data_IF_478959633613
#
_entry.id   IF_478959633613
#
_cell.length_a   1.000
_cell.length_b   1.000
_cell.length_c   1.000
_cell.angle_alpha   90.00
_cell.angle_beta   90.00
_cell.angle_gamma   90.00
#
_symmetry.space_group_name_H-M   'P 1'
#
loop_
_entity.id
_entity.type
_entity.pdbx_description
1 polymer ?
#
# COMPACT_ATOMS: atom_id res chain seq x y z
N UNK A 1 -30.15 5.59 -19.20
CA UNK A 1 -29.20 5.07 -19.74
C UNK A 1 -27.84 5.16 -18.60
N UNK A 2 -27.40 3.92 -18.32
CA UNK A 2 -26.18 4.17 -17.36
C UNK A 2 -25.06 3.22 -18.00
N UNK A 3 -23.93 3.78 -17.40
CA UNK A 3 -22.52 3.40 -18.35
C UNK A 3 -22.43 2.36 -18.31
N UNK A 4 -21.38 1.33 -19.00
CA UNK A 4 -21.15 -0.28 -18.92
C UNK A 4 -20.55 -0.41 -17.93
N UNK A 5 -19.86 0.27 -16.52
CA UNK A 5 -18.59 0.49 -15.71
C UNK A 5 -19.28 -0.26 -14.34
N UNK A 6 -20.67 0.16 -14.40
CA UNK A 6 -20.99 0.06 -12.65
C UNK A 6 -21.48 -1.27 -12.27
N UNK A 7 -21.83 -2.28 -14.03
CA UNK A 7 -23.00 -3.37 -13.72
C UNK A 7 -21.83 -4.53 -13.21
N UNK A 8 -20.29 -4.02 -13.67
CA UNK A 8 -19.12 -5.40 -13.04
C UNK A 8 -19.02 -5.36 -11.80
N UNK A 9 -19.42 -4.78 -10.80
CA UNK A 9 -19.15 -4.60 -9.39
C UNK A 9 -19.82 -5.20 -8.78
N UNK A 10 -21.31 -5.19 -9.18
CA UNK A 10 -21.98 -5.16 -8.73
C UNK A 10 -22.56 -6.95 -8.48
N UNK A 11 -22.25 -7.64 -10.04
CA UNK A 11 -22.61 -9.31 -9.96
C UNK A 11 -21.57 -9.72 -9.62
N UNK A 12 -20.16 -9.47 -9.39
CA UNK A 12 -19.14 -9.75 -9.07
C UNK A 12 -19.29 -9.70 -7.18
N UNK A 13 -19.83 -8.66 -6.36
CA UNK A 13 -19.58 -9.16 -4.96
C UNK A 13 -21.77 -10.27 -4.73
N UNK A 14 -22.76 -10.25 -5.74
CA UNK A 14 -23.62 -10.94 -5.28
C UNK A 14 -23.13 -12.51 -5.83
N UNK A 15 -22.00 -12.50 -6.89
CA UNK A 15 -21.91 -14.04 -6.82
C UNK A 15 -20.98 -14.79 -5.73
N UNK A 16 -19.78 -13.15 -5.18
CA UNK A 16 -18.72 -14.19 -4.32
C UNK A 16 -19.61 -14.38 -2.80
N UNK A 17 -20.74 -13.79 -2.86
CA UNK A 17 -21.90 -13.84 -1.56
C UNK A 17 -22.65 -14.89 -1.38
N UNK A 18 -23.25 -15.04 -3.10
CA UNK A 18 -23.70 -16.38 -3.06
C UNK A 18 -22.91 -17.79 -3.05
N UNK A 19 -21.62 -17.78 -3.34
CA UNK A 19 -20.82 -19.22 -3.42
C UNK A 19 -20.22 -19.19 -1.82
N UNK A 20 -20.01 -18.09 -1.08
CA UNK A 20 -19.27 -17.86 0.47
C UNK A 20 -20.30 -17.99 1.27
N UNK A 21 -21.59 -17.69 1.19
CA UNK A 21 -22.36 -17.45 2.48
C UNK A 21 -21.94 -16.50 3.33
N UNK A 22 -22.58 -16.10 4.51
CA UNK A 22 -22.05 -15.45 5.54
C UNK A 22 -21.38 -16.53 6.58
N UNK A 23 -20.22 -17.13 5.88
CA UNK A 23 -19.00 -17.62 7.31
C UNK A 23 -18.76 -16.66 7.68
N UNK A 24 -18.76 -16.15 8.81
CA UNK A 24 -18.17 -15.16 9.79
C UNK A 24 -17.11 -15.50 10.36
N UNK A 25 -16.15 -15.59 8.85
CA UNK A 25 -14.58 -15.86 9.02
C UNK A 25 -14.20 -14.75 10.02
N UNK A 26 -13.52 -15.50 11.40
CA UNK A 26 -12.99 -15.12 11.98
C UNK A 26 -11.42 -14.90 11.87
N UNK A 27 -10.61 -14.94 10.35
CA UNK A 27 -9.26 -14.96 9.98
C UNK A 27 -9.69 -13.29 9.50
N UNK A 28 -8.79 -12.72 10.53
CA UNK A 28 -8.20 -11.77 10.70
C UNK A 28 -7.75 -10.88 9.51
N UNK A 29 -7.35 -11.30 8.08
CA UNK A 29 -6.93 -11.43 7.20
C UNK A 29 -7.76 -10.80 6.27
N UNK A 30 -8.83 -11.29 5.88
CA UNK A 30 -10.10 -10.87 5.66
C UNK A 30 -10.80 -9.61 5.62
N UNK A 31 -11.18 -9.97 7.49
CA UNK A 31 -11.86 -8.45 8.11
C UNK A 31 -10.70 -7.10 7.54
N UNK A 32 -9.62 -7.11 7.31
CA UNK A 32 -8.41 -6.03 7.16
C UNK A 32 -8.63 -5.64 5.95
N UNK A 33 -8.88 -6.45 4.80
CA UNK A 33 -8.70 -6.07 3.50
C UNK A 33 -9.78 -5.25 3.36
N UNK A 34 -11.24 -5.66 3.76
CA UNK A 34 -12.49 -4.85 3.98
C UNK A 34 -12.30 -3.55 4.15
N UNK A 35 -11.63 -3.17 5.61
CA UNK A 35 -11.34 -2.31 6.05
C UNK A 35 -10.46 -1.32 5.39
N UNK A 36 -9.61 -2.00 4.71
CA UNK A 36 -8.46 -1.34 3.78
C UNK A 36 -9.66 -0.88 2.61
N UNK A 37 -10.35 -1.32 1.88
CA UNK A 37 -11.07 -0.90 0.84
C UNK A 37 -11.62 0.31 1.22
N UNK A 38 -12.13 0.73 2.35
CA UNK A 38 -13.76 1.05 2.82
C UNK A 38 -13.28 2.60 2.58
N UNK A 39 -11.48 2.76 3.06
CA UNK A 39 -11.17 4.11 3.46
C UNK A 39 -10.50 4.28 2.04
N UNK A 40 -9.79 3.67 1.40
CA UNK A 40 -9.51 3.78 -0.11
C UNK A 40 -10.26 5.00 -0.94
N UNK A 41 -11.94 4.83 -0.72
CA UNK A 41 -12.59 5.04 -1.62
C UNK A 41 -12.78 6.38 -1.56
N UNK A 42 -12.46 6.69 -0.24
CA UNK A 42 -12.83 8.15 -0.13
C UNK A 42 -11.99 9.32 0.00
N UNK A 43 -10.54 8.29 0.03
CA UNK A 43 -9.29 9.32 0.14
C UNK A 43 -9.30 9.81 -1.55
N UNK A 44 -9.39 8.48 -2.41
CA UNK A 44 -9.03 8.12 -3.48
C UNK A 44 -9.64 8.71 -5.10
N UNK A 45 -10.34 9.54 -4.80
CA UNK A 45 -11.70 9.94 -5.67
C UNK A 45 -10.65 10.77 -6.74
N UNK A 46 -9.22 11.44 -6.73
CA UNK A 46 -8.70 12.22 -7.45
C UNK A 46 -7.44 11.83 -7.35
N UNK A 47 -7.07 10.20 -7.34
CA UNK A 47 -5.72 10.20 -7.44
C UNK A 47 -5.58 9.35 -9.13
N UNK A 48 -4.21 9.55 -9.18
CA UNK A 48 -3.79 8.76 -10.81
C UNK A 48 -3.55 7.41 -9.78
N UNK A 49 -4.01 6.18 -10.66
CA UNK A 49 -4.42 4.49 -10.49
C UNK A 49 -2.99 4.43 -9.84
N UNK A 50 -1.52 4.42 -10.74
CA UNK A 50 -0.37 4.10 -10.11
C UNK A 50 -0.23 4.67 -8.10
N UNK A 51 -0.73 5.20 -7.63
CA UNK A 51 -0.45 6.46 -6.56
C UNK A 51 -2.24 5.35 -5.41
N UNK A 52 -2.47 5.15 -6.22
CA UNK A 52 -3.84 4.13 -5.20
C UNK A 52 -3.18 2.65 -5.38
N UNK A 53 -2.72 1.84 -6.13
CA UNK A 53 -1.88 0.95 -6.64
C UNK A 53 -0.77 1.12 -5.18
N UNK A 54 0.14 2.27 -4.98
CA UNK A 54 1.15 2.40 -4.45
C UNK A 54 0.76 2.19 -3.04
N UNK A 55 -0.42 3.22 -2.46
CA UNK A 55 -1.27 3.17 -1.37
C UNK A 55 -1.22 2.04 -0.70
N UNK A 56 -2.00 0.96 -1.77
CA UNK A 56 -2.47 -0.14 -1.30
C UNK A 56 -1.57 -0.98 -1.09
N UNK A 57 -0.54 -0.75 -1.82
CA UNK A 57 0.95 -2.20 -1.55
C UNK A 57 1.47 -1.79 -0.10
N UNK A 58 1.94 -0.86 0.29
CA UNK A 58 2.46 -0.05 1.24
C UNK A 58 1.42 -1.10 2.17
N UNK A 59 0.11 -0.54 1.96
CA UNK A 59 -0.67 -0.67 3.38
C UNK A 59 -0.73 -2.50 3.44
N UNK A 60 -0.77 -2.82 2.58
CA UNK A 60 -1.06 -4.66 3.00
C UNK A 60 0.28 -5.46 3.27
N UNK A 61 1.46 -4.89 2.77
CA UNK A 61 2.85 -5.12 2.96
C UNK A 61 3.27 -6.09 1.56
N UNK A 62 2.37 -6.15 0.51
CA UNK A 62 2.92 -6.49 -1.21
C UNK A 62 3.28 -5.32 -1.65
N UNK A 63 4.40 -4.47 -1.40
CA UNK A 63 4.94 -3.75 -2.85
C UNK A 63 6.27 -4.27 -2.74
N UNK A 64 6.76 -3.33 -3.60
CA UNK A 64 8.51 -2.65 -4.38
C UNK A 64 8.99 -2.71 -3.38
N UNK A 65 9.46 -3.48 -2.17
CA UNK A 65 10.50 -3.35 -1.21
C UNK A 65 11.16 -5.05 -0.80
N UNK A 66 12.69 -4.88 -0.11
CA UNK A 66 13.12 -6.04 -0.05
C UNK A 66 13.01 -7.12 0.62
N UNK A 67 11.77 -6.68 1.71
CA UNK A 67 11.60 -7.69 2.75
C UNK A 67 10.29 -8.60 1.97
N UNK A 68 9.47 -8.00 0.97
CA UNK A 68 8.96 -8.92 0.03
C UNK A 68 9.69 -9.72 -1.16
N UNK A 69 10.44 -8.96 -1.36
CA UNK A 69 11.34 -10.05 -2.60
C UNK A 69 11.94 -10.98 -1.01
N UNK A 70 12.08 -10.88 -0.19
CA UNK A 70 13.02 -11.77 0.26
C UNK A 70 11.78 -13.25 0.72
N UNK A 71 10.67 -12.65 0.97
CA UNK A 71 9.81 -13.39 1.61
C UNK A 71 9.12 -14.44 0.54
N UNK A 72 8.89 -13.54 -0.85
CA UNK A 72 8.58 -14.37 -1.60
C UNK A 72 9.60 -15.35 -3.16
N UNK A 73 11.06 -15.09 -2.35
CA UNK A 73 11.82 -15.48 -2.94
C UNK A 73 12.11 -14.89 -4.78
N UNK A 74 11.71 -13.39 -4.72
CA UNK A 74 11.91 -12.91 -5.87
C UNK A 74 13.18 -12.74 -6.14
N UNK A 75 13.79 -13.06 -7.23
CA UNK A 75 15.82 -12.47 -7.72
C UNK A 75 15.40 -11.03 -7.67
N UNK A 76 14.97 -10.02 -6.93
CA UNK A 76 15.30 -8.55 -7.06
C UNK A 76 16.49 -8.25 -5.35
N UNK A 77 16.72 -7.18 -5.91
CA UNK A 77 17.79 -6.59 -4.75
C UNK A 77 17.07 -6.30 -3.76
N UNK A 78 16.97 -6.75 -2.33
CA UNK A 78 16.71 -6.68 -1.18
C UNK A 78 17.31 -5.62 -0.44
N UNK A 79 17.65 -5.01 -0.95
CA UNK A 79 18.90 -4.12 -0.12
C UNK A 79 18.45 -2.88 -0.03
N UNK A 80 18.31 -1.76 0.33
CA UNK A 80 18.45 -0.33 0.53
C UNK A 80 19.31 -0.14 -0.14
N UNK A 81 19.43 1.29 -0.72
CA UNK A 81 20.34 2.40 -1.15
C UNK A 81 21.08 3.03 -0.37
N UNK A 82 20.25 3.04 0.57
CA UNK A 82 20.66 3.62 1.58
C UNK A 82 21.62 3.15 2.71
N UNK A 83 22.38 1.73 2.37
CA UNK A 83 23.59 0.60 2.56
C UNK A 83 22.49 -0.17 3.50
N UNK A 84 20.93 -0.40 3.96
CA UNK A 84 20.34 -0.69 4.81
C UNK A 84 20.31 -2.22 4.14
N UNK A 85 20.58 -3.52 4.82
CA UNK A 85 21.17 -4.67 4.46
C UNK A 85 19.52 -5.24 3.72
N UNK A 86 18.28 -5.35 4.20
CA UNK A 86 16.90 -5.70 4.25
C UNK A 86 16.20 -4.56 4.13
N UNK A 87 15.74 -3.78 2.68
CA UNK A 87 14.70 -2.58 2.70
C UNK A 87 13.11 -3.07 3.20
N UNK A 88 13.00 -3.07 4.40
CA UNK A 88 11.81 -3.06 5.42
C UNK A 88 10.81 -1.82 4.97
N UNK A 89 9.63 -1.99 5.10
CA UNK A 89 8.93 -0.73 4.99
C UNK A 89 9.05 0.01 6.08
N UNK A 90 8.90 -0.23 7.40
CA UNK A 90 9.39 0.84 8.65
C UNK A 90 10.38 1.62 8.42
N UNK A 91 11.57 0.89 7.91
CA UNK A 91 12.60 1.36 7.50
C UNK A 91 12.82 2.41 6.64
N UNK A 92 11.98 2.32 5.53
CA UNK A 92 11.70 3.52 4.23
C UNK A 92 10.47 4.23 5.14
N UNK A 93 9.55 4.10 5.84
CA UNK A 93 8.82 5.09 6.15
C UNK A 93 9.24 5.91 7.18
N UNK A 94 10.54 5.60 8.14
CA UNK A 94 10.92 6.27 9.28
C UNK A 94 12.43 6.18 9.61
N UNK A 95 12.88 5.82 9.09
CA UNK A 95 14.05 5.17 9.39
C UNK A 95 15.31 5.72 8.02
N UNK A 96 15.27 5.50 6.78
CA UNK A 96 15.74 5.41 6.09
C UNK A 96 16.24 7.14 5.06
N UNK A 97 17.43 7.96 5.27
CA UNK A 97 17.98 8.94 4.88
C UNK A 97 17.74 9.16 3.71
N UNK A 98 17.45 8.61 2.72
CA UNK A 98 16.81 9.03 1.46
C UNK A 98 15.54 9.70 1.51
N UNK A 99 14.89 9.38 2.13
CA UNK A 99 13.92 10.23 2.37
C UNK A 99 13.22 10.91 3.25
N UNK A 100 14.12 11.31 4.25
CA UNK A 100 14.31 12.54 5.30
C UNK A 100 13.22 13.77 4.48
N UNK A 101 13.64 14.43 3.69
CA UNK A 101 13.02 15.70 3.73
C UNK A 101 11.82 15.53 3.55
N UNK A 102 11.18 14.21 2.77
CA UNK A 102 9.50 14.18 2.42
C UNK A 102 9.07 13.30 3.58
N UNK A 103 9.41 13.42 4.68
CA UNK A 103 9.06 12.44 5.87
C UNK A 103 8.01 13.21 6.69
N UNK A 104 8.37 14.60 6.67
CA UNK A 104 7.18 15.93 7.25
C UNK A 104 5.79 15.55 7.03
N UNK A 105 5.61 15.00 5.78
CA UNK A 105 4.20 14.80 5.13
C UNK A 105 3.80 13.29 5.76
N UNK A 106 4.49 12.44 6.43
CA UNK A 106 4.37 11.46 7.43
C UNK A 106 3.25 12.21 8.80
N UNK A 107 4.59 12.48 9.41
CA UNK A 107 4.29 12.84 10.75
C UNK A 107 3.45 14.03 10.75
N UNK A 108 2.77 14.91 10.38
CA UNK A 108 2.12 15.84 10.00
C UNK A 108 0.67 15.37 10.17
N UNK A 109 0.26 14.00 9.95
CA UNK A 109 -1.09 13.38 9.69
C UNK A 109 -1.21 12.06 10.48
N UNK A 110 -0.05 11.80 10.95
CA UNK A 110 0.39 10.67 11.88
C UNK A 110 1.03 10.84 12.87
N UNK A 111 0.92 12.42 13.89
CA UNK A 111 2.28 12.62 15.01
C UNK A 111 2.39 11.51 15.81
N UNK A 112 1.80 10.31 16.06
CA UNK A 112 2.09 9.42 17.01
C UNK A 112 3.32 8.12 16.46
N UNK A 113 3.89 8.23 15.24
CA UNK A 113 4.76 7.53 14.61
C UNK A 113 4.11 6.00 14.60
N UNK A 114 3.31 5.70 14.58
CA UNK A 114 2.64 4.32 14.69
C UNK A 114 2.28 4.07 13.55
N UNK A 115 2.49 2.70 13.20
CA UNK A 115 2.34 2.16 11.63
C UNK A 115 0.75 2.19 11.47
N UNK A 116 0.02 1.56 13.02
CA UNK A 116 -1.69 1.58 12.55
C UNK A 116 -2.09 2.91 12.53
N UNK A 117 -1.97 3.87 13.04
CA UNK A 117 -2.21 4.91 12.98
C UNK A 117 -1.62 5.53 11.48
N UNK A 118 -0.90 5.26 10.56
CA UNK A 118 -0.22 5.81 9.46
C UNK A 118 -1.19 4.93 8.28
N UNK A 119 -1.13 3.59 8.07
CA UNK A 119 -1.67 2.89 7.64
C UNK A 119 -3.38 2.27 7.43
N UNK A 120 -3.70 2.74 8.93
CA UNK A 120 -4.72 2.24 9.10
C UNK A 120 -6.14 3.60 9.11
N UNK A 121 -5.75 4.79 9.47
CA UNK A 121 -7.21 6.38 9.49
C UNK A 121 -6.61 7.32 7.68
N UNK A 122 -7.78 7.56 8.34
CA UNK A 122 -7.83 8.47 6.55
C UNK A 122 -6.66 9.48 6.62
N UNK A 123 -6.37 10.22 7.75
CA UNK A 123 -5.39 11.20 7.76
C UNK A 123 -4.01 10.77 7.55
N UNK A 124 -3.50 9.49 8.01
CA UNK A 124 -2.59 8.87 7.80
C UNK A 124 -2.56 8.24 6.51
N UNK A 125 -3.51 8.03 5.07
CA UNK A 125 -3.43 7.56 4.48
C UNK A 125 -3.15 8.49 3.60
N UNK A 126 -3.55 9.96 3.65
CA UNK A 126 -3.74 10.99 2.97
C UNK A 126 -2.19 11.42 3.05
N UNK A 127 -1.44 11.37 4.64
CA UNK A 127 0.26 11.60 4.66
C UNK A 127 1.10 10.79 3.68
N UNK A 128 0.22 9.05 3.67
CA UNK A 128 1.63 8.27 3.03
C UNK A 128 1.09 8.47 1.45
N UNK A 129 0.00 8.99 1.14
CA UNK A 129 -0.43 9.29 -0.15
C UNK A 129 0.77 10.38 -0.82
N UNK A 130 0.95 11.52 0.40
CA UNK A 130 1.47 13.02 0.09
C UNK A 130 3.01 12.20 0.31
N UNK A 131 3.55 11.45 0.93
CA UNK A 131 4.60 11.20 1.00
C UNK A 131 4.88 10.46 -0.65
N UNK A 132 4.36 9.05 -1.10
CA UNK A 132 4.57 8.36 -2.40
C UNK A 132 4.62 9.62 -3.62
N UNK A 133 3.62 10.69 -3.16
CA UNK A 133 3.82 11.85 -4.39
C UNK A 133 5.22 12.36 -4.40
N UNK A 134 5.58 12.58 -3.48
CA UNK A 134 6.91 13.38 -3.20
C UNK A 134 8.39 12.26 -3.22
N UNK A 135 8.29 11.18 -3.52
CA UNK A 135 9.42 10.08 -3.22
C UNK A 135 8.54 9.40 -4.56
N UNK A 136 10.67 8.55 -4.94
CA UNK A 136 10.33 7.37 -5.57
C UNK A 136 10.52 6.04 -4.35
N UNK A 137 9.84 6.30 -3.35
CA UNK A 137 9.92 5.47 -2.47
C UNK A 137 8.98 3.91 -3.20
N UNK A 138 9.24 2.70 -2.78
CA UNK A 138 8.16 1.72 -2.80
C UNK A 138 7.46 1.65 -4.42
N UNK A 139 8.80 1.76 -4.99
CA UNK A 139 8.54 1.59 -6.74
C UNK A 139 9.51 0.36 -7.21
N UNK A 140 9.32 -0.08 -8.40
CA UNK A 140 10.33 -0.45 -8.99
C UNK A 140 11.82 -0.33 -9.39
N UNK A 141 13.04 -0.16 -9.02
CA UNK A 141 13.97 0.52 -9.44
C UNK A 141 14.14 -0.27 -10.70
N UNK A 142 14.81 0.75 -11.94
CA UNK A 142 15.31 0.61 -13.25
C UNK A 142 16.29 -0.67 -13.16
N UNK A 143 17.33 -0.69 -12.27
CA UNK A 143 18.43 -1.55 -12.33
C UNK A 143 17.16 -2.95 -11.96
N UNK A 144 16.66 -3.03 -11.55
CA UNK A 144 15.34 -4.48 -11.40
C UNK A 144 14.88 -4.82 -12.68
N UNK A 145 14.81 -4.11 -13.93
CA UNK A 145 14.41 -4.11 -15.36
C UNK A 145 15.49 -4.85 -15.95
N UNK A 146 16.55 -4.83 -15.55
CA UNK A 146 17.68 -5.05 -16.30
C UNK A 146 18.78 -6.76 -16.53
N UNK A 147 17.82 -7.02 -15.18
CA UNK A 147 18.04 -8.47 -14.96
C UNK A 147 17.40 -9.34 -15.60
N UNK A 148 17.10 -9.53 -16.64
CA UNK A 148 16.43 -10.84 -17.74
C UNK A 148 17.67 -11.51 -18.14
#
# INVERSE_FOLDING_TARGET
MMTFGEVRCAHALQTWNRVNGPTLSTDTSHARIARITSSLSTVMVESKDELISLVTQVRIGHGYFGEYYAHFKIPERSDCPCGTEIQIREHILYDCPLFNDARHTLYSTAPDGHIGSLLGIKKGIEGLASFLKFTNAFRKRPEDDEVQ
#
